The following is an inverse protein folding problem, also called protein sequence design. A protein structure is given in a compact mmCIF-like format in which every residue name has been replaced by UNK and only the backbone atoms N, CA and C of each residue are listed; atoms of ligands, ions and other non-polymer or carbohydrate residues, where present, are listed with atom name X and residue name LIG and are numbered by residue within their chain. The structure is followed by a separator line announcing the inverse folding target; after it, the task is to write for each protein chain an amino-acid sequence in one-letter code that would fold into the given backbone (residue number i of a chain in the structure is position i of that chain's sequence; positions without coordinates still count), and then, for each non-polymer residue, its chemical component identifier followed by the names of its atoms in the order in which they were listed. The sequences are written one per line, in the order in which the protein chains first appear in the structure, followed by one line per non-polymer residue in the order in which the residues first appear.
data_IF_682446147319
#
_entry.id   IF_682446147319
#
_cell.length_a   1.000
_cell.length_b   1.000
_cell.length_c   1.000
_cell.angle_alpha   90.00
_cell.angle_beta   90.00
_cell.angle_gamma   90.00
#
_symmetry.space_group_name_H-M   'P 1'
#
loop_
_entity.id
_entity.type
_entity.pdbx_description
1 polymer ?
#
# COMPACT_ATOMS: atom_id res chain seq x y z
N UNK A 1 55.96 -15.48 -41.57
CA UNK A 1 55.81 -14.37 -40.78
C UNK A 1 54.26 -13.97 -40.56
N UNK A 2 53.99 -14.28 -39.12
CA UNK A 2 52.89 -14.27 -38.97
C UNK A 2 52.33 -12.47 -38.60
N UNK A 3 51.37 -12.30 -38.94
CA UNK A 3 51.09 -10.79 -37.97
C UNK A 3 50.21 -11.28 -36.81
N UNK A 4 50.65 -10.24 -35.92
CA UNK A 4 49.33 -10.52 -34.92
C UNK A 4 47.94 -9.60 -34.76
N UNK A 5 46.86 -10.27 -34.16
CA UNK A 5 45.48 -9.45 -34.44
C UNK A 5 45.31 -8.07 -34.32
N UNK A 6 44.63 -7.00 -35.07
CA UNK A 6 43.82 -5.94 -35.10
C UNK A 6 42.96 -6.00 -33.76
N UNK A 7 43.52 -5.61 -32.36
CA UNK A 7 42.50 -5.44 -31.67
C UNK A 7 41.75 -4.03 -31.86
N UNK A 8 40.31 -4.21 -32.09
CA UNK A 8 39.12 -3.52 -32.37
C UNK A 8 38.84 -2.44 -30.92
N UNK A 9 39.75 -1.32 -31.06
CA UNK A 9 39.52 -0.36 -29.70
C UNK A 9 38.26 0.04 -29.96
N UNK A 10 36.83 -0.82 -30.02
CA UNK A 10 35.65 -0.90 -29.41
C UNK A 10 35.24 -1.21 -27.85
N UNK A 11 35.85 -1.36 -27.43
CA UNK A 11 35.58 -1.23 -25.61
C UNK A 11 34.88 -0.42 -24.97
N UNK A 12 33.55 -0.60 -25.47
CA UNK A 12 32.63 0.76 -24.97
C UNK A 12 32.79 0.39 -23.42
N UNK A 13 33.58 1.71 -22.80
CA UNK A 13 33.87 1.81 -21.56
C UNK A 13 32.28 2.44 -21.11
N UNK A 14 31.38 1.55 -20.09
CA UNK A 14 29.97 2.41 -19.79
C UNK A 14 30.37 3.62 -18.49
N UNK A 15 30.23 4.55 -18.98
CA UNK A 15 30.48 5.83 -17.71
C UNK A 15 29.74 5.21 -16.35
N UNK A 16 30.75 5.01 -15.08
CA UNK A 16 29.65 5.00 -14.02
C UNK A 16 28.70 6.19 -13.82
N UNK A 17 28.01 6.64 -12.93
CA UNK A 17 27.05 7.65 -12.81
C UNK A 17 27.70 8.02 -12.09
N UNK A 18 28.30 9.54 -12.18
CA UNK A 18 28.99 10.79 -11.41
C UNK A 18 27.58 11.20 -10.50
N UNK A 19 27.71 10.91 -9.43
CA UNK A 19 27.08 11.39 -8.37
C UNK A 19 27.52 13.24 -7.82
N UNK A 20 26.08 13.30 -8.34
CA UNK A 20 26.48 14.75 -8.53
C UNK A 20 26.60 15.78 -7.12
N UNK A 21 28.15 16.34 -7.05
CA UNK A 21 28.60 16.97 -5.19
C UNK A 21 27.25 17.85 -4.71
N UNK A 22 26.56 18.68 -6.08
CA UNK A 22 25.17 19.70 -5.22
C UNK A 22 24.53 19.35 -4.82
N UNK A 23 23.91 18.05 -4.73
CA UNK A 23 22.87 17.13 -4.03
C UNK A 23 23.60 16.46 -2.72
N UNK A 24 24.72 16.26 -2.40
CA UNK A 24 25.65 15.95 -1.22
C UNK A 24 25.55 17.49 -0.05
N UNK A 25 26.13 18.69 -1.22
CA UNK A 25 26.29 19.68 -0.04
C UNK A 25 24.39 20.69 -0.27
N UNK A 26 23.59 20.09 -0.80
CA UNK A 26 22.57 20.15 -0.23
C UNK A 26 21.68 20.00 0.92
N UNK A 27 22.31 18.32 0.92
CA UNK A 27 21.85 17.51 1.93
C UNK A 27 22.49 18.16 3.51
N UNK A 28 23.57 18.32 3.47
CA UNK A 28 24.56 18.69 4.49
C UNK A 28 24.31 20.33 5.21
N UNK A 29 23.54 21.34 4.34
CA UNK A 29 23.22 22.61 4.49
C UNK A 29 21.52 21.82 5.55
N UNK A 30 21.05 21.25 4.74
CA UNK A 30 19.69 20.30 4.99
C UNK A 30 19.80 20.16 6.60
N UNK A 31 20.79 19.35 7.05
CA UNK A 31 20.76 18.60 8.13
C UNK A 31 21.58 19.70 9.19
N UNK A 32 22.51 20.54 8.96
CA UNK A 32 22.80 21.60 9.75
C UNK A 32 21.43 22.08 10.03
N UNK A 33 20.96 22.41 9.04
CA UNK A 33 19.96 23.36 9.64
C UNK A 33 18.60 22.20 10.72
N UNK A 34 17.96 21.72 10.12
CA UNK A 34 17.46 20.25 10.97
C UNK A 34 18.05 20.56 12.23
N UNK A 35 19.21 20.06 12.43
CA UNK A 35 19.72 19.83 13.94
C UNK A 35 20.45 21.53 14.72
N UNK A 36 20.29 22.29 14.29
CA UNK A 36 20.15 23.96 14.79
C UNK A 36 18.55 23.97 15.20
N UNK A 37 17.73 23.66 14.34
CA UNK A 37 16.15 23.87 14.88
C UNK A 37 16.02 22.58 15.62
N UNK A 38 16.84 21.48 15.96
CA UNK A 38 16.13 20.78 17.04
C UNK A 38 16.64 21.05 18.15
N UNK A 39 17.98 21.76 18.05
CA UNK A 39 18.62 22.18 19.11
C UNK A 39 17.74 23.16 19.75
N UNK A 40 17.30 24.27 19.11
CA UNK A 40 16.48 25.25 19.04
C UNK A 40 15.11 24.73 20.03
N UNK A 41 14.45 23.84 19.29
CA UNK A 41 13.21 23.16 20.02
C UNK A 41 13.25 21.91 20.82
N UNK A 42 14.44 21.92 21.63
CA UNK A 42 14.99 21.01 22.26
C UNK A 42 13.56 20.33 22.97
N UNK A 43 12.78 21.15 23.99
CA UNK A 43 11.55 20.42 24.51
C UNK A 43 10.45 19.65 23.78
N UNK A 44 10.24 20.05 22.29
CA UNK A 44 9.33 19.46 21.54
C UNK A 44 10.20 18.76 20.87
N UNK A 45 11.62 18.27 20.59
CA UNK A 45 12.33 16.93 20.01
C UNK A 45 12.01 15.57 21.20
N UNK A 46 12.39 16.17 22.12
CA UNK A 46 11.92 15.43 23.59
C UNK A 46 10.97 14.48 23.52
N UNK A 47 9.63 15.60 23.74
CA UNK A 47 8.03 14.96 23.49
C UNK A 47 8.02 13.77 22.48
N UNK A 48 8.20 14.32 20.74
CA UNK A 48 8.28 13.49 19.96
C UNK A 48 8.74 12.37 20.23
N UNK A 49 10.34 12.67 20.34
CA UNK A 49 10.88 11.14 20.46
C UNK A 49 10.75 10.48 20.97
N UNK A 50 10.42 10.46 22.32
CA UNK A 50 9.69 9.82 23.63
C UNK A 50 8.26 9.48 23.20
N UNK A 51 7.66 10.33 23.12
CA UNK A 51 6.14 10.30 22.84
C UNK A 51 5.03 9.62 22.09
N UNK A 52 6.39 10.09 20.83
CA UNK A 52 5.98 8.95 19.39
C UNK A 52 6.43 7.42 19.43
N UNK A 53 7.72 7.13 20.85
CA UNK A 53 8.00 6.11 20.79
C UNK A 53 7.63 4.61 19.80
N UNK A 54 5.82 3.99 20.68
CA UNK A 54 5.13 3.41 20.00
C UNK A 54 4.88 2.87 18.55
N UNK A 55 4.65 4.36 17.97
CA UNK A 55 4.97 4.60 16.65
C UNK A 55 6.12 4.20 16.14
N UNK A 56 7.72 4.28 16.16
CA UNK A 56 8.68 3.73 15.71
C UNK A 56 8.85 2.89 15.76
N UNK A 57 8.52 1.70 17.09
CA UNK A 57 7.63 0.47 17.15
C UNK A 57 6.65 0.27 16.22
N UNK A 58 5.97 0.33 15.62
CA UNK A 58 5.19 0.39 14.77
C UNK A 58 5.43 0.01 13.32
N UNK A 59 6.47 1.25 13.09
CA UNK A 59 7.19 2.12 11.55
C UNK A 59 7.98 0.22 11.49
N UNK A 60 8.98 -0.43 12.79
CA UNK A 60 9.76 -0.95 12.42
C UNK A 60 9.24 -2.86 12.31
N UNK A 61 7.98 -2.91 12.90
CA UNK A 61 7.21 -4.09 12.99
C UNK A 61 6.36 -4.33 11.82
N UNK A 62 5.97 -3.42 11.28
CA UNK A 62 4.68 -3.40 10.45
C UNK A 62 5.48 -3.88 8.83
N UNK A 63 5.64 -5.16 8.98
CA UNK A 63 6.30 -5.33 7.15
C UNK A 63 4.82 -5.69 5.79
N UNK A 64 3.50 -4.74 6.38
CA UNK A 64 2.99 -5.23 5.54
C UNK A 64 3.32 -3.91 4.56
N UNK A 65 2.62 -4.56 2.68
CA UNK A 65 3.05 -3.32 1.52
C UNK A 65 2.65 -1.70 2.02
N UNK A 66 1.38 -1.92 2.50
CA UNK A 66 0.59 -0.36 2.23
C UNK A 66 1.16 0.17 4.43
N UNK A 67 2.26 -0.51 4.87
CA UNK A 67 1.68 -0.29 6.48
C UNK A 67 0.65 0.01 7.47
N UNK A 68 -0.39 -0.37 7.13
CA UNK A 68 -1.70 0.45 7.43
C UNK A 68 -1.18 0.63 9.19
N UNK A 69 -1.16 -0.83 9.74
CA UNK A 69 -0.64 -0.52 10.97
C UNK A 69 0.06 0.76 11.70
N UNK A 70 1.10 0.92 11.29
CA UNK A 70 1.81 2.51 11.03
C UNK A 70 1.08 3.36 11.03
N UNK A 71 0.06 3.72 10.23
CA UNK A 71 -0.57 4.97 9.64
C UNK A 71 -1.23 5.02 11.09
N UNK A 72 -2.16 3.66 11.67
CA UNK A 72 -3.43 4.06 12.63
C UNK A 72 -2.58 4.07 13.85
N UNK A 73 -1.65 3.39 13.95
CA UNK A 73 -0.97 3.87 15.40
C UNK A 73 -0.35 5.30 15.36
N UNK A 74 0.46 5.56 14.38
CA UNK A 74 1.00 6.59 14.23
C UNK A 74 -0.05 8.24 14.43
N UNK A 75 -0.57 8.34 13.47
CA UNK A 75 -2.24 9.04 13.83
C UNK A 75 -2.85 9.55 15.06
N UNK A 76 -3.15 8.31 15.54
CA UNK A 76 -3.68 8.08 17.64
C UNK A 76 -2.53 8.45 18.27
N UNK A 77 -1.52 7.74 17.95
CA UNK A 77 -0.61 8.43 19.26
C UNK A 77 -0.18 9.68 19.06
N UNK A 78 0.08 10.01 17.83
CA UNK A 78 0.17 12.03 17.76
C UNK A 78 -0.80 12.69 18.01
N UNK A 79 -1.96 12.00 17.75
CA UNK A 79 -3.66 12.82 18.47
C UNK A 79 -3.56 12.83 19.72
N UNK A 80 -2.84 11.55 20.26
CA UNK A 80 -2.69 11.71 22.04
C UNK A 80 -1.67 12.61 22.51
N UNK A 81 -0.62 12.78 21.50
CA UNK A 81 0.72 13.75 21.80
C UNK A 81 -0.02 15.13 21.73
N UNK A 82 -0.42 15.51 20.83
CA UNK A 82 -0.91 16.63 20.27
C UNK A 82 -1.17 18.09 21.42
N UNK A 83 -1.59 17.42 22.41
CA UNK A 83 -2.17 18.65 23.87
C UNK A 83 -1.35 19.11 24.19
N UNK A 84 -0.34 17.99 24.59
CA UNK A 84 1.11 18.43 25.27
C UNK A 84 1.65 19.09 24.45
N UNK A 85 1.93 18.86 22.57
CA UNK A 85 2.70 19.40 22.10
C UNK A 85 2.27 21.30 22.25
N UNK A 86 1.14 21.51 21.82
CA UNK A 86 0.91 22.72 21.89
C UNK A 86 0.69 23.59 23.50
N UNK A 87 1.01 23.01 24.29
CA UNK A 87 1.36 23.26 25.55
C UNK A 87 2.92 24.16 25.54
N UNK A 88 3.51 23.37 25.04
CA UNK A 88 4.99 23.43 24.77
C UNK A 88 4.86 24.86 24.43
N UNK A 89 4.29 24.47 22.46
CA UNK A 89 4.27 25.67 21.83
C UNK A 89 3.85 26.91 21.95
N UNK A 90 2.77 26.84 22.93
CA UNK A 90 2.23 28.19 22.90
C UNK A 90 2.13 28.88 24.62
N UNK A 91 2.24 27.52 25.46
CA UNK A 91 2.75 28.13 26.66
C UNK A 91 4.33 28.60 27.46
N UNK A 92 4.42 27.31 27.96
CA UNK A 92 5.95 27.56 28.32
C UNK A 92 7.23 26.22 27.56
N UNK A 93 7.39 27.19 26.78
CA UNK A 93 9.09 26.72 26.07
C UNK A 93 10.16 26.03 27.04
N UNK A 94 10.35 25.04 28.07
CA UNK A 94 11.48 24.76 28.97
C UNK A 94 10.99 23.25 28.63
N UNK A 95 12.66 22.72 29.10
CA UNK A 95 12.83 21.50 28.94
C UNK A 95 12.21 20.67 30.22
N UNK A 96 12.12 21.40 30.94
CA UNK A 96 11.53 20.89 32.17
C UNK A 96 9.75 20.72 32.60
N UNK A 97 9.56 20.78 31.52
CA UNK A 97 7.55 20.94 31.69
C UNK A 97 7.72 19.89 30.62
N UNK A 98 8.93 20.09 29.52
CA UNK A 98 8.75 18.20 28.70
C UNK A 98 9.41 17.00 29.52
N UNK A 99 9.90 17.10 30.15
CA UNK A 99 10.46 16.34 31.19
C UNK A 99 8.99 15.81 32.24
N UNK A 100 8.54 17.00 33.16
CA UNK A 100 7.92 16.49 33.56
C UNK A 100 6.13 15.38 32.93
N UNK A 101 5.88 16.54 31.63
CA UNK A 101 5.23 15.93 30.74
C UNK A 101 4.94 14.49 30.50
N UNK A 102 6.44 14.23 30.72
CA UNK A 102 7.15 12.66 29.92
C UNK A 102 7.23 11.87 31.56
N UNK A 103 7.23 12.28 32.18
CA UNK A 103 6.98 11.34 33.75
C UNK A 103 5.75 11.13 34.54
N UNK A 104 4.77 12.28 34.02
CA UNK A 104 3.83 12.08 34.80
C UNK A 104 2.85 10.69 33.95
N UNK A 105 2.48 9.96 34.68
CA UNK A 105 1.73 8.95 34.62
C UNK A 105 0.39 8.48 33.55
N UNK A 106 -0.26 9.94 34.13
CA UNK A 106 -1.95 9.99 33.04
C UNK A 106 -0.92 10.85 31.67
N UNK A 107 -0.40 11.24 31.56
CA UNK A 107 0.09 11.64 30.41
C UNK A 107 0.60 10.57 30.01
N UNK A 108 1.28 9.86 29.79
CA UNK A 108 1.66 8.65 29.84
C UNK A 108 0.55 7.81 29.17
N UNK A 109 -0.76 7.59 29.80
CA UNK A 109 -1.42 6.94 29.56
C UNK A 109 -2.29 7.57 28.32
N UNK A 110 -2.31 8.88 28.55
CA UNK A 110 -3.19 9.26 27.20
C UNK A 110 -2.32 9.04 26.16
N UNK A 111 -1.02 9.34 26.27
CA UNK A 111 -0.20 9.32 24.90
C UNK A 111 0.22 7.63 24.50
N UNK A 112 0.10 6.67 25.26
CA UNK A 112 0.27 5.42 24.91
C UNK A 112 -0.88 4.84 24.76
N UNK A 113 -1.77 4.92 25.56
CA UNK A 113 -3.41 4.61 25.39
C UNK A 113 -3.35 5.03 24.41
N UNK A 114 -4.09 5.96 23.52
CA UNK A 114 -4.01 6.51 22.17
C UNK A 114 -3.46 5.72 21.12
N UNK A 115 -1.86 5.40 21.47
CA UNK A 115 -0.97 4.73 20.04
C UNK A 115 -1.74 3.42 20.27
N UNK A 116 -1.99 2.48 21.76
CA UNK A 116 -2.67 1.28 21.99
C UNK A 116 -4.08 1.54 21.16
N UNK A 117 -5.11 2.12 21.31
CA UNK A 117 -5.87 2.37 20.59
C UNK A 117 -5.66 2.28 18.70
N UNK A 118 -5.05 2.76 18.12
CA UNK A 118 -4.23 2.56 17.12
C UNK A 118 -4.02 1.21 16.72
N UNK A 119 -3.55 0.31 17.85
CA UNK A 119 -3.48 -1.18 17.02
C UNK A 119 -4.90 -1.84 17.45
N UNK A 120 -5.40 -1.73 18.39
CA UNK A 120 -6.85 -2.18 17.98
C UNK A 120 -7.62 -1.75 16.64
N UNK A 121 -7.54 -0.68 16.06
CA UNK A 121 -8.32 -0.04 15.18
C UNK A 121 -8.10 -0.52 13.68
N UNK A 122 -6.44 -0.92 14.11
CA UNK A 122 -5.76 -1.73 13.17
C UNK A 122 -6.28 -2.98 13.23
N UNK A 123 -6.28 -3.61 14.15
CA UNK A 123 -7.33 -5.38 14.41
C UNK A 123 -8.43 -5.31 13.87
N UNK A 124 -9.22 -3.86 14.50
CA UNK A 124 -11.22 -3.89 13.81
C UNK A 124 -10.93 -3.57 12.41
N UNK A 125 -10.53 -2.74 11.81
CA UNK A 125 -10.72 -2.28 10.56
C UNK A 125 -10.94 -3.94 9.44
N UNK A 126 -10.08 -4.95 9.40
CA UNK A 126 -10.32 -5.80 9.01
C UNK A 126 -12.14 -6.34 8.43
N UNK A 127 -11.94 -6.84 9.52
CA UNK A 127 -13.80 -7.15 9.47
C UNK A 127 -15.34 -6.22 9.39
N UNK A 128 -14.81 -4.88 9.74
CA UNK A 128 -15.60 -4.04 9.00
C UNK A 128 -15.62 -3.98 7.73
N UNK A 129 -14.87 -3.94 7.20
CA UNK A 129 -14.48 -3.58 6.16
C UNK A 129 -15.47 -4.61 5.36
N UNK A 130 -14.58 -5.90 5.57
CA UNK A 130 -15.32 -7.08 4.44
C UNK A 130 -16.74 -7.37 4.98
N UNK A 131 -17.49 -7.01 6.05
CA UNK A 131 -18.94 -6.50 5.96
C UNK A 131 -19.44 -6.08 5.17
N UNK A 132 -18.63 -4.59 5.51
CA UNK A 132 -19.27 -3.66 4.53
C UNK A 132 -18.88 -3.95 2.56
N UNK A 133 -18.09 -4.56 2.43
CA UNK A 133 -17.98 -4.79 1.09
C UNK A 133 -18.62 -5.61 0.47
N UNK A 134 -19.04 -6.74 1.80
CA UNK A 134 -20.12 -7.62 1.66
C UNK A 134 -21.57 -8.26 1.21
N UNK A 135 -21.77 -6.77 2.24
CA UNK A 135 -23.51 -6.09 2.17
C UNK A 135 -23.48 -4.95 1.09
N UNK A 136 -22.41 -4.53 0.56
CA UNK A 136 -22.53 -3.15 -0.74
C UNK A 136 -22.20 -4.41 -2.27
N UNK A 137 -21.31 -5.65 -2.18
CA UNK A 137 -21.62 -6.77 -3.44
C UNK A 137 -22.80 -7.20 -3.56
N UNK A 138 -23.38 -7.63 -2.50
CA UNK A 138 -24.80 -8.41 -2.46
C UNK A 138 -25.88 -7.30 -2.80
N UNK A 139 -25.84 -5.66 -2.61
CA UNK A 139 -26.88 -5.26 -3.11
C UNK A 139 -26.65 -4.77 -4.87
N UNK A 140 -25.30 -4.88 -5.20
CA UNK A 140 -24.58 -4.98 -6.73
C UNK A 140 -25.22 -6.10 -7.20
N UNK A 141 -25.24 -7.18 -6.79
CA UNK A 141 -25.80 -8.48 -7.25
C UNK A 141 -27.29 -8.38 -7.66
N UNK A 142 -27.97 -8.08 -6.46
CA UNK A 142 -29.55 -7.48 -6.66
C UNK A 142 -30.10 -6.61 -7.53
N UNK A 143 -29.01 -5.89 -8.08
CA UNK A 143 -29.49 -5.02 -9.19
C UNK A 143 -29.57 -5.58 -10.51
N UNK A 144 -27.98 -5.72 -10.38
CA UNK A 144 -27.69 -7.06 -11.58
C UNK A 144 -28.80 -7.88 -12.41
N UNK A 145 -29.39 -8.68 -11.04
CA UNK A 145 -30.97 -9.70 -11.60
C UNK A 145 -31.78 -8.76 -11.77
N UNK A 146 -32.34 -7.72 -11.19
CA UNK A 146 -33.48 -7.01 -11.62
C UNK A 146 -33.25 -6.44 -12.99
N UNK A 147 -32.10 -5.75 -13.14
CA UNK A 147 -32.07 -5.69 -14.54
C UNK A 147 -32.09 -6.67 -15.80
N UNK A 148 -31.64 -8.16 -15.42
CA UNK A 148 -31.26 -9.53 -15.96
C UNK A 148 -32.74 -10.27 -16.28
N UNK A 149 -34.10 -9.83 -15.24
CA UNK A 149 -35.52 -9.86 -15.55
C UNK A 149 -36.01 -9.20 -15.57
N UNK A 150 -35.43 -7.98 -15.79
CA UNK A 150 -36.38 -6.80 -16.60
C UNK A 150 -35.86 -7.13 -18.15
N UNK A 151 -34.75 -7.73 -18.57
CA UNK A 151 -34.35 -8.01 -20.25
C UNK A 151 -35.36 -9.26 -20.51
N UNK A 152 -34.90 -10.36 -19.64
CA UNK A 152 -35.92 -11.45 -19.62
C UNK A 152 -37.83 -11.31 -20.09
N UNK A 153 -37.90 -10.53 -19.06
CA UNK A 153 -39.09 -9.82 -19.40
C UNK A 153 -39.48 -9.23 -20.86
N UNK A 154 -38.60 -8.43 -21.35
CA UNK A 154 -39.11 -7.18 -22.73
C UNK A 154 -38.40 -8.31 -23.47
N UNK A 155 -37.60 -8.82 -23.59
CA UNK A 155 -37.27 -9.43 -24.79
C UNK A 155 -37.26 -11.17 -25.33
N UNK A 156 -38.16 -11.90 -23.88
CA UNK A 156 -38.26 -13.49 -23.79
C UNK A 156 -37.14 -14.11 -23.28
N UNK A 157 -37.45 -15.62 -23.26
CA UNK A 157 -36.26 -16.69 -22.37
C UNK A 157 -35.30 -17.10 -23.11
N UNK A 158 -35.67 -16.38 -24.93
CA UNK A 158 -34.36 -16.78 -25.99
C UNK A 158 -32.93 -16.11 -25.60
N UNK A 159 -33.39 -15.49 -24.74
CA UNK A 159 -31.81 -14.60 -24.70
C UNK A 159 -30.99 -15.17 -23.25
N UNK A 160 -31.85 -16.21 -22.54
CA UNK A 160 -30.64 -16.31 -21.46
C UNK A 160 -30.35 -17.52 -22.15
N UNK A 161 -30.85 -18.34 -23.09
CA UNK A 161 -30.67 -19.97 -23.85
C UNK A 161 -29.07 -19.54 -24.36
N UNK A 162 -28.79 -18.18 -24.73
CA UNK A 162 -27.38 -17.99 -25.67
C UNK A 162 -26.41 -18.45 -24.52
N UNK A 163 -26.31 -18.00 -23.16
CA UNK A 163 -25.97 -17.95 -22.63
C UNK A 163 -25.01 -19.56 -21.84
N UNK A 164 -26.55 -20.12 -21.91
CA UNK A 164 -26.53 -21.50 -21.45
C UNK A 164 -26.06 -22.53 -22.48
N UNK A 165 -26.27 -22.44 -23.74
CA UNK A 165 -25.87 -22.91 -24.57
C UNK A 165 -24.07 -23.21 -25.48
N UNK A 166 -23.62 -21.93 -24.84
CA UNK A 166 -22.33 -22.22 -25.08
C UNK A 166 -21.23 -22.85 -24.15
N UNK A 167 -22.37 -23.46 -23.05
CA UNK A 167 -21.38 -23.94 -21.57
C UNK A 167 -21.95 -25.21 -22.33
N UNK A 168 -22.65 -25.60 -22.72
CA UNK A 168 -23.55 -27.03 -23.07
C UNK A 168 -23.13 -27.67 -24.16
N UNK A 169 -21.85 -26.97 -25.14
CA UNK A 169 -21.96 -27.92 -26.71
C UNK A 169 -20.69 -27.94 -27.31
N UNK A 170 -19.86 -28.93 -26.81
CA UNK A 170 -18.52 -29.62 -27.60
C UNK A 170 -18.80 -31.28 -27.56
N UNK A 171 -19.04 -31.08 -28.58
CA UNK A 171 -19.55 -32.33 -28.99
C UNK A 171 -19.07 -33.57 -30.01
N UNK A 172 -17.44 -33.27 -29.24
CA UNK A 172 -16.29 -33.68 -29.64
C UNK A 172 -15.28 -34.45 -28.69
N UNK A 173 -15.40 -34.84 -27.24
CA UNK A 173 -15.15 -35.32 -26.04
C UNK A 173 -15.35 -36.85 -25.79
N UNK A 174 -14.88 -37.65 -26.08
CA UNK A 174 -15.83 -39.08 -25.66
C UNK A 174 -15.38 -38.93 -24.10
N UNK A 175 -16.99 -40.07 -24.16
CA UNK A 175 -17.14 -40.80 -22.67
C UNK A 175 -16.19 -41.05 -21.77
N UNK A 176 -16.39 -40.19 -20.37
CA UNK A 176 -15.56 -40.47 -19.10
C UNK A 176 -14.99 -42.36 -19.05
N UNK A 177 -13.98 -42.90 -18.85
CA UNK A 177 -13.18 -43.59 -19.06
C UNK A 177 -12.61 -43.56 -17.66
N UNK A 178 -13.14 -43.49 -16.46
CA UNK A 178 -12.74 -44.21 -15.10
C UNK A 178 -11.15 -43.06 -14.32
N UNK A 179 -11.16 -42.72 -13.41
CA UNK A 179 -10.38 -41.76 -12.86
C UNK A 179 -8.96 -42.72 -12.11
N UNK A 180 -8.27 -42.53 -12.65
CA UNK A 180 -6.72 -43.64 -11.40
C UNK A 180 -7.11 -42.48 -10.74
N UNK A 181 -6.95 -42.59 -9.22
CA UNK A 181 -6.26 -41.66 -8.12
C UNK A 181 -5.14 -40.98 -7.98
N UNK A 182 -4.74 -39.64 -7.79
CA UNK A 182 -3.84 -38.68 -8.04
C UNK A 182 -3.40 -38.46 -6.62
N UNK A 183 -2.30 -38.43 -5.95
CA UNK A 183 -1.90 -38.34 -4.86
C UNK A 183 -1.62 -36.80 -5.30
N UNK A 184 -2.04 -35.82 -3.77
CA UNK A 184 -1.21 -34.87 -3.52
C UNK A 184 -1.17 -33.45 -4.49
N UNK A 185 -0.91 -31.89 -4.46
CA UNK A 185 -1.18 -31.02 -5.57
C UNK A 185 0.00 -30.71 -5.02
N UNK A 186 0.97 -30.09 -6.12
CA UNK A 186 1.65 -28.84 -5.81
C UNK A 186 1.12 -27.69 -6.97
N UNK A 187 1.00 -26.44 -6.37
CA UNK A 187 1.28 -25.32 -7.06
C UNK A 187 0.37 -24.45 -8.01
N UNK A 188 -0.54 -23.66 -7.85
CA UNK A 188 -0.56 -22.52 -8.24
C UNK A 188 -0.10 -22.24 -9.94
N UNK A 189 -1.78 -22.49 -10.78
CA UNK A 189 -1.07 -22.00 -12.34
C UNK A 189 -1.29 -20.24 -12.01
N UNK A 190 -0.47 -20.03 -13.41
CA UNK A 190 -0.34 -18.26 -13.32
C UNK A 190 -1.57 -17.04 -13.94
N UNK A 191 -1.30 -16.16 -13.15
CA UNK A 191 -2.67 -15.43 -13.81
C UNK A 191 -2.76 -15.71 -15.51
N UNK A 192 -4.45 -15.57 -15.84
CA UNK A 192 -3.98 -15.07 -17.35
C UNK A 192 -3.77 -13.65 -17.68
N UNK A 193 -3.14 -14.03 -19.21
CA UNK A 193 -2.94 -12.88 -19.83
C UNK A 193 -3.73 -11.42 -19.94
N UNK A 194 -3.56 -10.31 -19.65
CA UNK A 194 -4.53 -9.05 -19.43
C UNK A 194 -4.61 -8.93 -20.87
N UNK A 195 -5.55 -8.39 -21.77
CA UNK A 195 -6.34 -8.16 -22.98
C UNK A 195 -5.04 -6.70 -23.09
N UNK A 196 -4.84 -6.76 -24.47
CA UNK A 196 -3.90 -5.97 -25.28
C UNK A 196 -4.46 -4.51 -25.57
N UNK A 197 -3.75 -3.12 -25.52
CA UNK A 197 -4.54 -2.28 -25.42
C UNK A 197 -4.81 -1.80 -26.93
N UNK A 198 -6.21 -1.07 -27.19
CA UNK A 198 -6.44 -1.12 -28.54
C UNK A 198 -5.50 -0.27 -29.61
N UNK A 199 -5.10 -0.77 -30.93
CA UNK A 199 -4.50 -0.15 -31.59
C UNK A 199 -5.08 1.01 -32.38
N UNK A 200 -4.73 1.95 -32.64
CA UNK A 200 -5.48 2.77 -33.16
C UNK A 200 -5.18 2.94 -34.38
N UNK A 201 -5.87 3.19 -35.72
CA UNK A 201 -5.32 3.19 -37.22
C UNK A 201 -4.38 4.40 -37.48
N UNK A 202 -3.89 3.88 -38.28
CA UNK A 202 -2.29 5.08 -39.07
C UNK A 202 -3.48 6.04 -39.59
N UNK A 203 -2.46 7.42 -39.55
CA UNK A 203 -3.12 8.45 -40.41
C UNK A 203 -2.76 8.62 -41.66
N UNK A 204 -3.25 7.87 -42.61
CA UNK A 204 -3.26 8.40 -43.99
C UNK A 204 -2.88 9.65 -44.89
N UNK A 205 -1.91 9.20 -46.13
CA UNK A 205 -1.13 10.09 -46.49
C UNK A 205 -1.47 11.34 -46.41
N UNK A 206 -0.73 12.70 -46.24
CA UNK A 206 -1.25 13.98 -46.76
C UNK A 206 -1.68 14.71 -47.96
N UNK A 207 -2.27 14.75 -48.32
CA UNK A 207 -2.47 16.10 -49.68
C UNK A 207 -2.21 17.56 -49.03
#
# INVERSE_FOLDING_TARGET
MATPPTQNPSASAVPAPAVSGKSLRQGIWFVIGLMTLAYISLPTVVLIFFGLMPSIVALVIDRTEGRYATFCVLGMNFSGLFPFLTDVWFQVHTTDMAIRTMTNVFNLLIIYGSAGFGWVLYMALPPVITTFLSAMSQRRVAELREKQAQIIEEWGESVTTILDSEEGEDPSVPEATAMPELPDAPAALPPPPQPAPPTMPEPGPSE
#
